data_IF_199488058758
#
_entry.id   IF_199488058758
#
_cell.length_a   1.000
_cell.length_b   1.000
_cell.length_c   1.000
_cell.angle_alpha   90.00
_cell.angle_beta   90.00
_cell.angle_gamma   90.00
#
_symmetry.space_group_name_H-M   'P 1'
#
loop_
_entity.id
_entity.type
_entity.pdbx_description
1 polymer ?
#
# COMPACT_ATOMS: atom_id res chain seq x y z
N UNK A 1 3.47 -45.23 26.09
CA UNK A 1 3.40 -44.81 25.17
C UNK A 1 2.20 -43.88 25.10
N UNK A 2 1.29 -44.28 25.11
CA UNK A 2 0.12 -43.08 24.64
C UNK A 2 0.11 -41.22 25.37
N UNK A 3 1.15 -41.03 26.45
CA UNK A 3 1.22 -40.03 27.34
C UNK A 3 2.11 -39.27 25.90
N UNK A 4 3.24 -40.37 25.37
CA UNK A 4 4.05 -39.79 24.71
C UNK A 4 3.93 -39.39 22.94
N UNK A 5 2.96 -39.85 22.28
CA UNK A 5 2.40 -39.65 21.25
C UNK A 5 1.26 -38.48 21.51
N UNK A 6 0.85 -37.92 22.19
CA UNK A 6 -0.29 -37.08 22.75
C UNK A 6 0.51 -35.98 22.48
N UNK A 7 1.97 -35.94 23.94
CA UNK A 7 2.71 -34.74 23.23
C UNK A 7 3.45 -34.14 22.16
N UNK A 8 3.95 -35.53 22.01
CA UNK A 8 4.47 -34.95 20.40
C UNK A 8 3.58 -34.58 19.23
N UNK A 9 2.49 -34.62 19.29
CA UNK A 9 1.23 -34.25 18.61
C UNK A 9 0.72 -32.72 19.16
N UNK A 10 0.78 -32.45 20.14
CA UNK A 10 0.60 -31.46 20.72
C UNK A 10 1.58 -30.19 20.54
N UNK A 11 3.25 -30.81 20.90
CA UNK A 11 3.80 -29.98 20.16
C UNK A 11 3.89 -29.43 18.79
N UNK A 12 4.03 -31.10 17.93
CA UNK A 12 3.76 -30.47 16.29
C UNK A 12 2.75 -29.74 16.13
N UNK A 13 1.47 -29.78 16.73
CA UNK A 13 0.28 -28.95 16.31
C UNK A 13 1.23 -27.04 16.90
N UNK A 14 1.59 -27.14 17.59
CA UNK A 14 1.43 -25.88 18.44
C UNK A 14 2.94 -25.23 17.05
N UNK A 15 3.50 -25.61 17.09
CA UNK A 15 4.99 -25.21 15.93
C UNK A 15 4.18 -25.08 14.42
N UNK A 16 3.17 -25.97 14.13
CA UNK A 16 2.88 -25.62 12.88
C UNK A 16 1.64 -24.80 12.50
N UNK A 17 1.02 -24.57 14.08
CA UNK A 17 0.29 -22.68 14.31
C UNK A 17 1.07 -21.51 14.52
N UNK A 18 2.14 -21.69 15.11
CA UNK A 18 3.19 -20.96 14.44
C UNK A 18 4.05 -20.34 13.24
N UNK A 19 3.56 -21.79 12.60
CA UNK A 19 4.47 -20.73 10.74
C UNK A 19 2.97 -20.43 9.82
N UNK A 20 1.72 -20.63 10.67
CA UNK A 20 0.67 -19.99 9.79
C UNK A 20 0.69 -18.62 9.41
N UNK A 21 1.32 -17.78 10.45
CA UNK A 21 1.87 -16.42 9.99
C UNK A 21 2.47 -15.79 8.26
N UNK A 22 3.19 -16.80 8.38
CA UNK A 22 3.92 -16.75 6.76
C UNK A 22 3.84 -17.56 5.12
N UNK A 23 2.77 -16.83 4.84
CA UNK A 23 2.17 -16.49 3.47
C UNK A 23 2.97 -15.61 2.73
N UNK A 24 4.29 -15.76 2.88
CA UNK A 24 5.17 -14.54 2.22
C UNK A 24 5.74 -15.58 0.93
N UNK A 25 4.35 -16.16 0.08
CA UNK A 25 4.77 -16.57 -1.02
C UNK A 25 5.51 -15.22 -1.44
N UNK A 26 7.33 -15.23 -2.06
CA UNK A 26 7.52 -13.98 -2.87
C UNK A 26 7.13 -13.80 -3.98
N UNK A 27 5.61 -13.75 -3.89
CA UNK A 27 5.00 -13.26 -5.46
C UNK A 27 5.84 -11.67 -5.46
N UNK A 28 5.75 -11.22 -6.84
CA UNK A 28 6.14 -9.98 -7.20
C UNK A 28 4.99 -9.11 -6.30
N UNK A 29 5.67 -8.03 -5.17
CA UNK A 29 4.83 -7.52 -4.57
C UNK A 29 3.63 -6.65 -5.50
N UNK A 30 2.72 -5.92 -4.45
CA UNK A 30 1.98 -4.82 -5.65
C UNK A 30 2.41 -4.11 -6.48
N UNK A 31 3.72 -3.46 -6.18
CA UNK A 31 4.41 -2.92 -6.91
C UNK A 31 5.65 -3.06 -7.89
N UNK A 32 5.93 -5.25 -7.89
CA UNK A 32 6.74 -5.44 -8.72
C UNK A 32 7.49 -5.96 -7.56
N UNK A 33 8.50 -6.42 -8.48
CA UNK A 33 9.38 -7.38 -7.44
C UNK A 33 10.63 -6.33 -7.03
N UNK A 34 11.33 -5.56 -7.28
CA UNK A 34 12.14 -4.21 -7.52
C UNK A 34 12.19 -2.90 -6.53
N UNK A 35 10.65 -3.04 -6.05
CA UNK A 35 10.39 -1.80 -5.27
C UNK A 35 9.52 -2.41 -4.10
N UNK A 36 9.63 -1.71 -3.18
CA UNK A 36 8.46 -1.98 -2.30
C UNK A 36 7.36 -0.43 -2.34
N UNK A 37 6.11 -0.84 -1.89
CA UNK A 37 5.06 0.54 -1.74
C UNK A 37 5.78 1.22 -0.68
N UNK A 38 6.49 1.32 0.11
CA UNK A 38 6.73 2.75 0.83
C UNK A 38 8.13 3.24 0.09
N UNK A 39 9.09 2.36 -0.54
CA UNK A 39 9.70 3.44 -2.06
C UNK A 39 9.39 3.66 -3.02
N UNK A 40 7.97 3.37 -3.33
CA UNK A 40 6.86 4.00 -4.33
C UNK A 40 6.46 5.04 -3.56
N UNK A 41 6.26 5.05 -2.04
CA UNK A 41 5.58 6.06 -1.24
C UNK A 41 6.71 7.68 -1.46
N UNK A 42 7.64 7.34 -1.27
CA UNK A 42 9.07 8.47 -1.40
C UNK A 42 8.91 9.00 -2.04
N UNK A 43 8.86 8.78 -3.81
CA UNK A 43 8.25 9.51 -4.83
C UNK A 43 7.19 10.47 -4.82
N UNK A 44 6.18 9.96 -4.22
CA UNK A 44 5.34 11.15 -4.02
C UNK A 44 5.50 12.33 -3.08
N UNK A 45 6.75 12.30 -2.58
CA UNK A 45 7.57 13.35 -1.45
C UNK A 45 6.98 14.69 -2.01
N UNK A 46 6.85 15.37 -3.42
CA UNK A 46 6.90 16.39 -4.38
C UNK A 46 5.62 16.45 -3.96
N UNK A 47 4.73 15.47 -3.49
CA UNK A 47 2.69 15.91 -3.49
C UNK A 47 2.68 15.95 -2.54
N UNK A 48 3.31 15.98 -1.21
CA UNK A 48 3.03 16.28 0.02
C UNK A 48 2.23 17.38 0.06
N UNK A 49 3.00 18.97 0.15
CA UNK A 49 2.33 19.69 0.16
C UNK A 49 0.76 20.17 -0.48
N UNK A 50 0.70 19.52 -1.77
CA UNK A 50 -0.57 19.70 -2.14
C UNK A 50 -1.05 18.46 -1.57
N UNK A 51 -1.17 17.53 -1.01
CA UNK A 51 -1.66 16.44 -0.10
C UNK A 51 -2.23 17.14 1.35
N UNK A 52 -1.76 17.77 1.46
CA UNK A 52 -2.08 18.56 2.63
C UNK A 52 -2.77 19.67 2.68
N UNK A 53 -2.71 20.40 1.74
CA UNK A 53 -3.28 21.83 1.42
C UNK A 53 -4.47 21.70 -0.13
N UNK A 54 -5.23 22.04 -0.11
CA UNK A 54 -6.21 22.07 -1.50
C UNK A 54 -5.75 22.91 -1.97
N UNK A 55 -5.30 23.96 -1.92
CA UNK A 55 -5.13 25.45 -1.94
C UNK A 55 -3.66 25.54 -2.98
N UNK A 56 -2.77 24.46 -1.97
CA UNK A 56 -1.61 24.16 -2.77
C UNK A 56 -1.16 24.42 -4.38
N UNK A 57 -0.40 24.72 -4.78
CA UNK A 57 -0.03 24.43 -6.12
C UNK A 57 0.14 23.22 -6.09
N UNK A 58 -0.07 22.14 -7.22
CA UNK A 58 0.52 20.81 -7.59
C UNK A 58 1.82 21.08 -8.48
N UNK A 59 3.60 20.77 -8.32
CA UNK A 59 4.38 20.30 -8.80
C UNK A 59 4.05 19.14 -9.97
N UNK A 60 4.92 19.90 -11.51
CA UNK A 60 5.27 18.61 -12.31
C UNK A 60 5.37 17.12 -12.28
N UNK A 61 6.38 17.30 -11.34
CA UNK A 61 6.54 16.11 -11.27
C UNK A 61 6.05 14.91 -10.18
N UNK A 62 5.04 16.20 -9.03
CA UNK A 62 3.88 15.31 -8.60
C UNK A 62 2.92 14.69 -8.97
N UNK A 63 2.35 15.28 -10.10
CA UNK A 63 1.12 14.99 -11.49
C UNK A 63 1.92 13.66 -12.32
N UNK A 64 3.74 13.46 -12.75
CA UNK A 64 4.16 12.89 -13.54
C UNK A 64 3.99 11.43 -12.70
N UNK A 65 4.40 11.63 -10.83
CA UNK A 65 4.32 10.29 -10.11
C UNK A 65 2.90 9.63 -9.96
N UNK A 66 2.18 10.45 -9.90
CA UNK A 66 0.71 10.62 -9.48
C UNK A 66 0.24 9.81 -11.13
N UNK A 67 0.62 10.17 -11.97
CA UNK A 67 0.40 9.51 -13.14
C UNK A 67 0.99 8.15 -13.57
N UNK A 68 1.95 8.19 -13.29
CA UNK A 68 2.66 6.89 -13.08
C UNK A 68 1.70 5.71 -12.74
N UNK A 69 1.77 6.21 -10.96
CA UNK A 69 1.28 5.03 -10.23
C UNK A 69 -0.42 5.01 -10.44
N UNK A 70 -0.70 5.75 -11.04
CA UNK A 70 -2.07 5.31 -11.42
C UNK A 70 -2.56 4.30 -11.91
N UNK A 71 -1.90 4.27 -13.40
CA UNK A 71 -1.41 2.76 -14.05
C UNK A 71 -1.01 1.75 -13.65
N UNK A 72 -0.87 1.61 -12.60
CA UNK A 72 -0.95 0.12 -11.48
C UNK A 72 -1.59 0.50 -10.30
N UNK A 73 -2.79 0.18 -10.20
CA UNK A 73 -3.77 0.23 -9.18
C UNK A 73 -3.39 -0.66 -8.01
N UNK A 74 -3.46 -2.21 -7.90
CA UNK A 74 -2.80 -2.49 -7.19
C UNK A 74 -1.50 -1.77 -6.24
N UNK A 75 -0.28 -1.77 -6.84
CA UNK A 75 0.79 -0.61 -6.00
C UNK A 75 0.21 0.62 -5.98
N UNK A 76 -0.59 1.11 -6.91
CA UNK A 76 -1.62 2.81 -5.83
C UNK A 76 -1.99 2.10 -4.36
N UNK A 77 -2.78 1.04 -4.39
CA UNK A 77 -3.60 0.92 -2.98
C UNK A 77 -2.55 0.65 -1.96
N UNK A 78 -1.21 -0.33 -2.15
CA UNK A 78 -0.20 -0.91 -1.40
C UNK A 78 0.47 0.77 -0.88
N UNK A 79 0.60 1.23 -1.91
CA UNK A 79 1.43 3.00 -1.58
C UNK A 79 0.41 3.79 -0.24
N UNK A 80 -0.94 3.55 -0.69
CA UNK A 80 -1.41 4.33 -0.18
C UNK A 80 -1.92 3.84 1.35
N UNK A 81 -1.85 2.57 1.72
CA UNK A 81 -1.45 1.72 2.51
C UNK A 81 -0.36 1.71 3.85
N UNK A 82 1.00 2.37 2.81
CA UNK A 82 1.91 1.93 3.23
C UNK A 82 2.56 2.74 4.61
N UNK A 83 3.60 2.83 5.10
CA UNK A 83 3.97 3.45 6.68
C UNK A 83 4.14 4.52 5.91
N UNK A 84 5.14 4.87 4.91
CA UNK A 84 5.77 6.06 4.34
C UNK A 84 4.48 6.78 4.15
N UNK A 85 3.33 6.69 3.32
CA UNK A 85 2.41 7.27 3.57
C UNK A 85 1.87 7.57 5.00
N UNK A 86 1.39 6.73 5.65
CA UNK A 86 0.72 7.21 7.14
C UNK A 86 1.61 8.33 7.55
N UNK A 87 3.11 8.22 8.09
CA UNK A 87 4.07 9.25 7.82
C UNK A 87 3.89 10.37 7.34
N UNK A 88 3.56 10.69 6.00
CA UNK A 88 3.80 11.96 5.19
C UNK A 88 2.89 12.94 6.03
N UNK A 89 1.91 12.98 6.40
CA UNK A 89 0.83 13.69 7.14
C UNK A 89 0.40 13.88 5.75
N UNK A 90 0.39 13.53 4.87
CA UNK A 90 -1.00 13.95 3.79
C UNK A 90 -2.47 13.74 4.45
N UNK A 91 -3.21 14.44 4.00
CA UNK A 91 -4.82 14.32 4.14
C UNK A 91 -5.58 13.83 2.74
N UNK A 92 -6.51 12.41 3.38
CA UNK A 92 -6.33 11.40 2.21
C UNK A 92 -7.36 12.83 1.87
N UNK A 93 -8.39 13.61 1.89
CA UNK A 93 -9.61 13.66 1.86
C UNK A 93 -8.95 14.49 1.02
N UNK A 94 -7.63 15.67 0.68
CA UNK A 94 -7.25 16.39 -0.18
C UNK A 94 -6.79 15.75 -1.26
N UNK A 95 -5.40 14.58 -0.70
CA UNK A 95 -5.39 13.98 -2.03
C UNK A 95 -5.48 13.00 -2.75
N UNK A 96 -6.57 13.28 -2.49
CA UNK A 96 -7.80 12.38 -3.83
C UNK A 96 -8.18 13.53 -4.76
N UNK A 97 -7.70 14.55 -4.38
CA UNK A 97 -8.16 15.95 -5.17
C UNK A 97 -7.19 15.77 -6.30
N UNK A 98 -5.57 15.71 -5.82
CA UNK A 98 -4.89 15.93 -6.51
C UNK A 98 -4.49 15.50 -7.89
N UNK A 99 -4.88 14.13 -8.55
CA UNK A 99 -5.59 13.52 -10.00
C UNK A 99 -6.08 14.83 -10.92
N UNK A 100 -7.42 15.34 -10.18
CA UNK A 100 -8.41 16.32 -10.51
C UNK A 100 -7.33 17.24 -11.16
N UNK A 101 -6.54 18.15 -10.18
CA UNK A 101 -5.30 19.33 -10.14
C UNK A 101 -4.72 18.84 -11.31
N UNK A 102 -4.66 17.77 -11.23
CA UNK A 102 -3.07 17.11 -12.59
C UNK A 102 -3.57 17.51 -14.01
N UNK A 103 -4.85 17.21 -13.57
CA UNK A 103 -5.77 16.62 -15.37
C UNK A 103 -5.70 15.81 -15.99
N UNK A 104 -5.71 14.80 -14.77
CA UNK A 104 -5.37 12.93 -15.07
C UNK A 104 -7.11 12.62 -15.69
N UNK A 105 -7.19 12.43 -17.23
CA UNK A 105 -7.88 12.10 -17.39
C UNK A 105 -9.13 10.18 -17.58
N UNK A 106 -8.21 9.47 -16.45
CA UNK A 106 -8.69 8.30 -16.58
C UNK A 106 -8.41 8.59 -14.78
N UNK A 107 -8.84 8.94 -14.20
CA UNK A 107 -8.81 8.89 -12.83
C UNK A 107 -9.67 8.02 -12.26
N UNK A 108 -9.74 7.11 -11.20
CA UNK A 108 -10.47 6.61 -10.99
C UNK A 108 -11.38 7.13 -10.02
N UNK A 109 -12.70 7.18 -9.79
CA UNK A 109 -13.83 8.09 -8.87
C UNK A 109 -14.24 6.73 -8.45
N UNK A 110 -13.98 7.08 -6.42
CA UNK A 110 -14.41 6.24 -5.66
C UNK A 110 -14.13 4.99 -5.60
N UNK A 111 -12.83 4.66 -6.02
CA UNK A 111 -11.89 3.51 -6.00
C UNK A 111 -11.43 3.32 -4.23
N UNK A 112 -11.82 2.16 -3.81
CA UNK A 112 -11.26 1.82 -2.55
C UNK A 112 -10.59 0.80 -2.50
N UNK A 113 -9.29 1.12 -1.15
CA UNK A 113 -8.34 0.41 -0.81
C UNK A 113 -8.51 -0.68 0.36
N UNK A 114 -7.70 -1.49 0.40
CA UNK A 114 -7.95 -2.31 1.68
C UNK A 114 -9.07 -3.09 1.82
N UNK A 115 -10.23 -3.45 1.10
CA UNK A 115 -11.11 -3.86 1.50
C UNK A 115 -10.70 -5.78 2.14
N UNK A 116 -10.84 -5.88 3.19
CA UNK A 116 -10.93 -7.55 4.05
C UNK A 116 -12.15 -8.18 3.59
N UNK A 117 -11.97 -8.70 2.78
CA UNK A 117 -13.03 -10.03 2.88
C UNK A 117 -13.26 -10.95 4.43
N UNK A 118 -14.13 -10.72 5.50
CA UNK A 118 -14.80 -10.94 6.46
C UNK A 118 -14.95 -12.30 5.98
#
# INVERSE_FOLDING_TARGET
>A
MEAYTKVFCLLGLLVFVSISEIHRVEGAGECGKSTTPDNEALKLAPCVPAAKNENADVSRSCCDQVQKLGKNPSCLCAVMLSNTAKLSGADPKVAITIPKRCNIANRPVGYECGRKYI
#
